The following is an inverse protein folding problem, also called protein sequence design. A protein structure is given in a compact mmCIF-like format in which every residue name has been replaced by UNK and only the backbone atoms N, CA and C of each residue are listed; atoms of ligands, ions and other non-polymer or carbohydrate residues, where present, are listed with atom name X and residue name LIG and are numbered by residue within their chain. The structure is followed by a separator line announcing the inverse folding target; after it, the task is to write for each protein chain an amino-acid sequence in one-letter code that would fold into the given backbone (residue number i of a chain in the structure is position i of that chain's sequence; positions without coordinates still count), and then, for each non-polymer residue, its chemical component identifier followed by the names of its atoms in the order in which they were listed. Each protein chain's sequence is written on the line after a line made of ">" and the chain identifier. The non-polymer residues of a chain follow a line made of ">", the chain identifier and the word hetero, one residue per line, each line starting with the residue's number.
data_IF_531665096220
#
_entry.id   IF_531665096220
#
_cell.length_a   1.000
_cell.length_b   1.000
_cell.length_c   1.000
_cell.angle_alpha   90.00
_cell.angle_beta   90.00
_cell.angle_gamma   90.00
#
_symmetry.space_group_name_H-M   'P 1'
#
loop_
_entity.id
_entity.type
_entity.pdbx_description
1 polymer ?
#
# COMPACT_ATOMS: atom_id res chain seq x y z
N UNK A 1 0.18 -19.52 -0.10
CA UNK A 1 0.12 -18.34 -0.27
C UNK A 1 -1.20 -17.22 -0.34
N UNK A 2 -1.06 -16.38 0.56
CA UNK A 2 -2.30 -15.94 0.73
C UNK A 2 -2.42 -14.81 -0.72
N UNK A 3 -3.61 -14.61 -1.30
CA UNK A 3 -3.64 -14.04 -2.36
C UNK A 3 -3.66 -12.73 -1.75
N UNK A 4 -3.21 -11.55 -2.12
CA UNK A 4 -3.17 -10.18 -1.62
C UNK A 4 -3.25 -9.64 -2.86
N UNK A 5 -5.20 -9.37 -2.35
CA UNK A 5 -6.28 -8.61 -3.56
C UNK A 5 -5.83 -7.67 -3.49
N UNK A 6 -6.39 -7.08 -5.00
CA UNK A 6 -6.39 -5.19 -4.63
C UNK A 6 -6.50 -4.58 -3.46
N UNK A 7 -8.10 -4.97 -3.29
CA UNK A 7 -8.54 -4.35 -1.84
C UNK A 7 -7.59 -5.07 -0.58
N UNK A 8 -6.72 -5.77 -0.62
CA UNK A 8 -5.72 -6.05 0.99
C UNK A 8 -4.78 -5.22 0.48
N UNK A 9 -4.51 -4.55 -0.50
CA UNK A 9 -3.30 -3.92 -0.62
C UNK A 9 -3.68 -2.59 -0.62
N UNK A 10 -4.60 -2.07 -0.88
CA UNK A 10 -5.56 -0.97 -0.58
C UNK A 10 -5.84 -0.56 1.05
N UNK A 11 -6.05 -1.54 1.68
CA UNK A 11 -6.36 -1.88 3.20
C UNK A 11 -4.27 -1.41 3.95
N UNK A 12 -3.75 -2.20 3.45
CA UNK A 12 -2.64 -1.84 3.80
C UNK A 12 -2.35 -0.87 3.52
N UNK A 13 -2.35 0.05 2.90
CA UNK A 13 -1.75 1.73 2.18
C UNK A 13 -2.36 2.37 3.08
N UNK A 14 -3.92 2.49 3.62
CA UNK A 14 -4.46 3.19 4.34
C UNK A 14 -4.21 2.83 6.49
N UNK A 15 -3.86 1.87 6.71
CA UNK A 15 -3.32 1.49 7.66
C UNK A 15 -1.31 2.09 8.12
N UNK A 16 -0.89 2.04 7.23
CA UNK A 16 0.49 2.88 7.02
C UNK A 16 0.33 4.21 7.13
N UNK A 17 -0.45 5.49 6.21
CA UNK A 17 -1.10 5.97 6.38
C UNK A 17 -1.46 6.58 7.94
N UNK A 18 -2.35 6.01 8.42
CA UNK A 18 -3.15 6.07 9.89
C UNK A 18 -1.44 5.73 10.63
N UNK A 19 -0.67 5.48 10.72
CA UNK A 19 1.10 4.44 11.63
C UNK A 19 1.58 5.98 11.16
N UNK A 20 1.54 6.44 10.23
CA UNK A 20 2.58 7.89 9.68
C UNK A 20 2.12 9.10 10.57
N UNK A 21 1.13 9.41 10.52
CA UNK A 21 0.20 10.35 11.09
C UNK A 21 0.03 10.66 12.39
N UNK A 22 -0.16 9.23 13.35
CA UNK A 22 -0.25 9.05 14.35
C UNK A 22 1.37 9.22 15.27
N UNK A 23 2.93 8.63 14.51
CA UNK A 23 3.47 8.48 14.75
C UNK A 23 4.73 9.41 14.11
N UNK A 24 4.46 10.40 13.73
CA UNK A 24 5.56 11.57 12.42
C UNK A 24 7.09 11.21 13.22
N UNK A 25 7.40 11.39 14.89
CA UNK A 25 8.37 11.12 15.09
C UNK A 25 9.28 9.69 14.61
N UNK A 26 8.28 8.57 14.34
CA UNK A 26 9.69 7.71 13.79
C UNK A 26 9.71 7.89 12.40
N UNK A 27 10.69 7.15 11.81
CA UNK A 27 11.71 7.45 10.40
C UNK A 27 10.60 5.97 10.01
N UNK A 28 9.74 6.68 8.52
CA UNK A 28 8.87 5.87 7.89
C UNK A 28 9.46 5.68 6.58
N UNK A 29 10.55 6.28 6.29
CA UNK A 29 11.53 5.82 5.24
C UNK A 29 11.13 4.46 4.35
N UNK A 30 10.93 3.26 5.39
CA UNK A 30 10.76 2.00 4.63
C UNK A 30 9.04 1.71 4.85
N UNK A 31 8.36 2.21 5.37
CA UNK A 31 6.78 2.44 4.89
C UNK A 31 6.28 3.35 3.93
N UNK A 32 7.02 4.46 3.38
CA UNK A 32 7.04 5.21 2.21
C UNK A 32 7.27 4.80 1.02
N UNK A 33 8.60 4.04 0.78
CA UNK A 33 9.02 2.81 -0.04
C UNK A 33 8.15 1.73 -0.09
N UNK A 34 7.63 1.26 0.69
CA UNK A 34 6.61 -0.06 1.06
C UNK A 34 5.15 0.88 0.11
N UNK A 35 4.71 1.82 0.78
CA UNK A 35 3.27 3.01 -0.03
C UNK A 35 3.68 2.63 -1.18
N UNK A 36 4.97 3.18 -1.78
CA UNK A 36 5.53 3.12 -3.50
C UNK A 36 5.37 2.25 -4.27
N UNK A 37 5.26 1.13 -3.63
CA UNK A 37 5.36 -0.29 -4.16
C UNK A 37 3.87 -0.67 -4.24
N UNK A 38 3.14 -0.69 -3.37
CA UNK A 38 2.06 -0.96 -2.90
C UNK A 38 1.10 -0.28 -4.23
N UNK A 39 1.31 1.18 -4.09
CA UNK A 39 0.74 2.25 -4.89
C UNK A 39 0.91 1.62 -6.47
N UNK A 40 1.85 1.32 -6.77
CA UNK A 40 2.87 0.78 -8.17
C UNK A 40 1.76 -0.43 -9.12
N UNK A 41 1.89 -1.34 -7.59
CA UNK A 41 0.98 -2.32 -7.72
C UNK A 41 -0.37 -2.74 -7.92
N UNK A 42 -0.84 -1.78 -7.27
CA UNK A 42 -2.49 -1.89 -7.34
C UNK A 42 -2.84 -0.61 -8.53
N UNK A 43 -2.16 -0.01 -8.96
CA UNK A 43 -1.77 1.06 -10.29
C UNK A 43 -1.43 0.08 -11.51
N UNK A 44 -0.82 -1.16 -11.75
CA UNK A 44 -0.29 -2.28 -12.44
C UNK A 44 -1.81 -2.93 -12.71
N UNK A 45 -2.12 -3.73 -11.12
CA UNK A 45 -3.74 -4.70 -11.46
C UNK A 45 -4.93 -3.73 -11.68
N UNK A 46 -4.61 -2.74 -11.74
CA UNK A 46 -5.85 -1.70 -11.86
C UNK A 46 -6.30 -1.50 -13.92
N UNK A 47 -5.06 -1.94 -14.08
CA UNK A 47 -4.69 -1.70 -16.18
C UNK A 47 -5.09 -3.28 -16.66
N UNK A 48 -4.57 -4.65 -15.44
CA UNK A 48 -5.20 -5.83 -15.73
C UNK A 48 -6.96 -6.14 -15.49
N UNK A 49 -7.22 -5.50 -15.79
CA UNK A 49 -8.81 -5.92 -15.81
C UNK A 49 -9.02 -5.36 -17.26
N UNK A 50 -9.27 -6.33 -18.25
CA UNK A 50 -10.30 -6.56 -19.04
C UNK A 50 -10.86 -7.95 -18.93
N UNK A 51 -12.26 -7.70 -18.45
CA UNK A 51 -13.47 -8.34 -18.28
C UNK A 51 -13.85 -9.27 -17.13
#
# INVERSE_FOLDING_TARGET
>A
MQAVTEGDRRKEVRHLLEQIQAHPERDWTAARQRLATLNKLIATSSRQDPH
#
